data_IF_763203999012
#
_entry.id   IF_763203999012
#
_cell.length_a   1.000
_cell.length_b   1.000
_cell.length_c   1.000
_cell.angle_alpha   90.00
_cell.angle_beta   90.00
_cell.angle_gamma   90.00
#
_symmetry.space_group_name_H-M   'P 1'
#
loop_
_entity.id
_entity.type
_entity.pdbx_description
1 polymer ?
#
# COMPACT_ATOMS: atom_id res chain seq x y z
N UNK A 1 46.53 29.13 20.05
CA UNK A 1 45.85 29.44 18.90
C UNK A 1 45.59 28.18 18.30
N UNK A 2 46.60 26.91 18.27
CA UNK A 2 46.43 25.50 17.45
C UNK A 2 44.97 25.08 18.45
N UNK A 3 45.06 24.83 20.06
CA UNK A 3 43.61 24.53 20.92
C UNK A 3 42.68 24.98 20.10
N UNK A 4 42.40 26.63 20.33
CA UNK A 4 41.10 27.25 19.79
C UNK A 4 40.38 26.35 18.47
N UNK A 5 41.57 26.32 17.44
CA UNK A 5 41.39 26.11 16.34
C UNK A 5 40.63 24.29 16.15
N UNK A 6 41.62 23.63 17.26
CA UNK A 6 40.94 22.12 17.74
C UNK A 6 39.33 22.41 17.89
N UNK A 7 38.82 22.93 18.81
CA UNK A 7 37.74 23.16 19.47
C UNK A 7 36.71 23.74 18.15
N UNK A 8 36.87 24.51 17.18
CA UNK A 8 36.38 24.77 16.46
C UNK A 8 36.03 23.75 15.08
N UNK A 9 36.95 22.89 15.18
CA UNK A 9 36.52 21.86 13.94
C UNK A 9 35.80 21.17 14.89
N UNK A 10 36.18 20.64 16.39
CA UNK A 10 35.61 19.41 16.84
C UNK A 10 34.33 20.16 16.93
N UNK A 11 33.68 20.95 17.20
CA UNK A 11 32.48 21.34 17.69
C UNK A 11 31.31 20.65 15.86
N UNK A 12 31.72 21.21 15.20
CA UNK A 12 31.14 21.33 13.78
C UNK A 12 31.02 19.51 13.59
N UNK A 13 31.95 18.99 14.07
CA UNK A 13 32.08 17.65 13.51
C UNK A 13 30.91 16.77 14.36
N UNK A 14 30.78 17.21 15.43
CA UNK A 14 30.37 16.52 16.76
C UNK A 14 28.59 16.45 16.20
N UNK A 15 28.74 17.92 16.05
CA UNK A 15 27.21 18.31 15.66
C UNK A 15 27.05 17.18 14.27
N UNK A 16 27.70 17.30 12.90
CA UNK A 16 27.34 16.26 12.14
C UNK A 16 27.22 15.24 12.26
N UNK A 17 28.26 14.22 13.11
CA UNK A 17 28.09 13.15 13.80
C UNK A 17 26.53 12.61 14.62
N UNK A 18 26.10 13.57 15.08
CA UNK A 18 24.79 13.87 15.69
C UNK A 18 23.79 13.67 14.27
N UNK A 19 23.83 14.67 14.12
CA UNK A 19 22.83 14.79 12.41
C UNK A 19 22.82 13.50 11.71
N UNK A 20 24.04 13.24 11.40
CA UNK A 20 24.48 12.03 10.77
C UNK A 20 23.06 10.85 10.91
N UNK A 21 23.95 10.42 12.67
CA UNK A 21 23.24 9.64 13.26
C UNK A 21 21.02 9.59 13.04
N UNK A 22 20.56 10.88 13.80
CA UNK A 22 19.44 10.84 13.62
C UNK A 22 19.13 10.59 12.20
N UNK A 23 19.39 11.26 11.01
CA UNK A 23 18.90 11.68 9.93
C UNK A 23 19.13 9.85 9.24
N UNK A 24 19.79 9.01 9.82
CA UNK A 24 19.83 8.03 9.46
C UNK A 24 19.12 6.65 9.93
N UNK A 25 18.50 7.02 11.22
CA UNK A 25 17.42 6.88 11.95
C UNK A 25 16.08 7.00 11.50
N UNK A 26 15.87 8.05 11.46
CA UNK A 26 14.84 8.49 10.24
C UNK A 26 14.65 8.12 9.37
N UNK A 27 15.51 7.77 8.01
CA UNK A 27 15.59 7.30 7.06
C UNK A 27 15.34 5.72 6.71
N UNK A 28 15.60 5.02 8.20
CA UNK A 28 15.34 3.76 8.55
C UNK A 28 13.60 3.38 8.65
N UNK A 29 13.36 4.34 9.59
CA UNK A 29 11.89 4.60 10.26
C UNK A 29 10.65 4.96 9.06
N UNK A 30 11.13 5.82 8.24
CA UNK A 30 10.34 5.89 6.56
C UNK A 30 10.38 4.49 5.94
N UNK A 31 11.11 4.11 5.76
CA UNK A 31 12.22 2.89 4.54
C UNK A 31 10.88 1.76 5.33
N UNK A 32 10.66 1.54 6.45
CA UNK A 32 10.04 0.48 7.33
C UNK A 32 8.84 0.38 7.16
N UNK A 33 8.21 1.90 7.13
CA UNK A 33 6.65 2.43 7.22
C UNK A 33 6.56 2.01 5.93
N UNK A 34 7.34 2.46 4.84
CA UNK A 34 6.72 2.13 3.39
C UNK A 34 7.09 0.85 2.66
N UNK A 35 7.92 0.12 3.49
CA UNK A 35 7.72 -1.34 2.96
C UNK A 35 6.42 -2.02 3.87
N UNK A 36 6.43 -1.76 4.87
CA UNK A 36 5.25 -2.30 5.69
C UNK A 36 3.82 -1.96 4.48
N UNK A 37 3.71 -0.62 4.47
CA UNK A 37 2.40 -0.42 3.37
C UNK A 37 2.04 -0.47 2.06
N UNK A 38 3.78 -1.06 1.73
CA UNK A 38 3.53 -2.25 0.11
C UNK A 38 3.30 -2.73 0.47
N UNK A 39 3.96 -4.28 1.59
CA UNK A 39 3.47 -5.50 1.83
C UNK A 39 1.82 -5.65 2.00
N UNK A 40 1.63 -4.35 2.79
CA UNK A 40 -0.44 -4.37 2.67
C UNK A 40 -0.76 -4.45 1.74
N UNK A 41 -0.84 -3.47 0.62
CA UNK A 41 -1.10 -3.56 -0.97
C UNK A 41 -0.90 -4.85 -1.71
N UNK A 42 0.32 -5.76 -1.38
CA UNK A 42 0.22 -6.90 -1.99
C UNK A 42 -0.58 -7.93 -1.63
N UNK A 43 -0.61 -7.80 -0.03
CA UNK A 43 -1.68 -8.64 0.52
C UNK A 43 -2.90 -8.53 -0.12
N UNK A 44 -3.37 -7.38 -0.17
CA UNK A 44 -4.85 -7.06 -0.64
C UNK A 44 -4.84 -7.57 -2.13
N UNK A 45 -3.67 -6.84 -2.77
CA UNK A 45 -3.62 -7.52 -4.23
C UNK A 45 -3.81 -8.89 -4.57
N UNK A 46 -3.18 -9.66 -3.70
CA UNK A 46 -3.63 -10.92 -4.08
C UNK A 46 -4.44 -11.71 -3.39
N UNK A 47 -4.96 -10.98 -2.30
CA UNK A 47 -6.60 -11.64 -1.75
C UNK A 47 -7.77 -11.53 -2.91
N UNK A 48 -7.44 -10.23 -3.47
CA UNK A 48 -8.62 -10.11 -4.65
C UNK A 48 -8.73 -10.74 -5.70
N UNK A 49 -7.05 -10.73 -6.24
CA UNK A 49 -6.87 -11.83 -7.10
C UNK A 49 -7.66 -13.57 -6.88
N UNK A 50 -7.34 -13.62 -6.01
CA UNK A 50 -7.90 -15.15 -5.27
C UNK A 50 -9.74 -14.79 -5.33
N UNK A 51 -10.14 -13.81 -4.97
CA UNK A 51 -11.76 -13.59 -5.06
C UNK A 51 -11.79 -13.49 -6.64
N UNK A 52 -11.33 -13.15 -7.35
CA UNK A 52 -11.19 -12.99 -8.86
C UNK A 52 -11.15 -14.82 -9.33
N UNK A 53 -10.57 -15.30 -8.70
CA UNK A 53 -10.87 -16.36 -9.18
C UNK A 53 -11.72 -17.46 -8.73
N UNK A 54 -12.15 -17.34 -8.07
CA UNK A 54 -13.95 -18.14 -7.65
C UNK A 54 -14.62 -18.46 -8.52
N UNK A 55 -15.65 -19.30 -8.80
CA UNK A 55 -16.79 -19.13 -9.27
C UNK A 55 -17.78 -18.45 -9.05
N UNK A 56 -18.46 -17.87 -10.37
CA UNK A 56 -19.31 -16.90 -10.07
C UNK A 56 -20.37 -16.97 -8.52
N UNK A 57 -20.28 -18.71 -8.34
CA UNK A 57 -21.66 -18.68 -7.60
C UNK A 57 -20.87 -19.11 -6.29
N UNK A 58 -19.56 -18.82 -6.09
CA UNK A 58 -18.80 -18.79 -4.68
C UNK A 58 -18.77 -16.80 -4.28
N UNK A 59 -18.41 -16.63 -5.51
CA UNK A 59 -18.47 -14.97 -5.44
C UNK A 59 -20.04 -14.44 -4.90
N UNK A 60 -20.84 -14.83 -5.46
CA UNK A 60 -22.50 -13.99 -5.45
C UNK A 60 -22.69 -14.72 -4.24
N UNK A 61 -22.27 -15.72 -3.12
CA UNK A 61 -22.59 -16.57 -2.10
C UNK A 61 -21.45 -15.84 -1.13
N UNK A 62 -20.63 -15.42 -1.18
CA UNK A 62 -19.14 -15.01 -0.59
C UNK A 62 -19.55 -13.19 -0.40
N UNK A 63 -19.41 -12.73 -1.40
CA UNK A 63 -19.18 -11.27 -1.11
C UNK A 63 -20.77 -10.69 -1.42
N UNK A 64 -21.08 -9.61 -1.06
CA UNK A 64 -21.79 -8.71 -0.87
C UNK A 64 -21.65 -7.59 -1.72
N UNK A 65 -22.86 -7.50 -2.71
CA UNK A 65 -22.93 -6.55 -4.09
C UNK A 65 -23.57 -4.96 -3.49
N UNK A 66 -22.73 -3.81 -3.67
CA UNK A 66 -22.66 -2.84 -3.36
C UNK A 66 -23.90 -1.88 -4.50
N UNK A 67 -23.40 -2.39 -5.88
CA UNK A 67 -24.17 -1.52 -7.11
C UNK A 67 -23.82 -2.81 -8.32
N UNK A 68 -24.45 -2.36 -9.11
CA UNK A 68 -24.31 -3.30 -10.33
C UNK A 68 -24.94 -2.89 -12.12
N UNK A 69 -23.80 -2.42 -12.80
CA UNK A 69 -24.09 -2.28 -13.67
C UNK A 69 -24.53 -2.51 -14.79
N UNK A 70 -25.39 -3.08 -15.31
CA UNK A 70 -24.93 -3.66 -16.65
C UNK A 70 -24.93 -2.59 -17.85
N UNK A 71 -23.95 -3.01 -19.17
CA UNK A 71 -23.62 -2.50 -20.02
C UNK A 71 -24.60 -2.06 -21.20
N UNK A 72 -24.57 -1.22 -21.70
CA UNK A 72 -25.79 -1.31 -22.42
C UNK A 72 -25.87 -2.04 -23.82
N UNK A 73 -24.90 -2.53 -23.83
CA UNK A 73 -24.96 -3.68 -25.22
C UNK A 73 -25.91 -4.98 -24.26
N UNK A 74 -25.77 -4.66 -23.04
CA UNK A 74 -25.84 -6.28 -22.28
C UNK A 74 -24.88 -7.17 -22.73
N UNK A 75 -24.02 -7.55 -23.25
CA UNK A 75 -22.78 -8.21 -22.96
C UNK A 75 -22.39 -8.74 -21.41
N UNK A 76 -21.95 -7.67 -20.63
CA UNK A 76 -21.55 -8.03 -18.88
C UNK A 76 -22.61 -7.21 -18.08
N UNK A 77 -22.18 -7.85 -16.87
CA UNK A 77 -22.65 -7.00 -16.12
C UNK A 77 -21.46 -6.80 -14.87
N UNK A 78 -21.32 -5.43 -14.19
CA UNK A 78 -20.59 -5.15 -13.43
C UNK A 78 -21.20 -4.85 -12.00
N UNK A 79 -20.59 -5.64 -11.05
CA UNK A 79 -20.69 -5.86 -10.06
C UNK A 79 -19.10 -4.94 -8.89
N UNK A 80 -19.93 -4.17 -8.10
CA UNK A 80 -19.57 -3.69 -7.30
C UNK A 80 -19.37 -4.11 -5.86
N UNK A 81 -18.18 -4.23 -5.13
CA UNK A 81 -18.39 -5.22 -3.95
C UNK A 81 -17.38 -4.73 -3.05
N UNK A 82 -17.66 -4.25 -1.78
CA UNK A 82 -16.43 -3.84 -0.70
C UNK A 82 -15.94 -5.16 0.24
N UNK A 83 -14.22 -4.96 0.21
CA UNK A 83 -13.20 -5.51 0.64
C UNK A 83 -12.13 -4.85 1.29
N UNK A 84 -12.19 -5.32 2.93
CA UNK A 84 -11.57 -4.34 3.37
C UNK A 84 -11.58 -2.87 3.38
N UNK A 85 -12.62 -2.22 2.95
CA UNK A 85 -13.18 -0.84 2.83
C UNK A 85 -12.58 -0.35 1.64
N UNK A 86 -12.24 -1.04 0.71
CA UNK A 86 -11.85 -0.68 -0.44
C UNK A 86 -13.19 -1.45 -1.38
N UNK A 87 -13.18 -0.10 -2.38
CA UNK A 87 -14.25 -0.63 -3.59
C UNK A 87 -14.34 -1.72 -4.30
N UNK A 88 -14.01 -2.65 -5.05
CA UNK A 88 -13.52 -3.31 -5.76
C UNK A 88 -14.64 -3.85 -6.76
N UNK A 89 -14.17 -4.62 -8.14
CA UNK A 89 -15.12 -4.37 -9.66
C UNK A 89 -15.18 -5.88 -9.76
N UNK A 90 -16.03 -6.99 -10.15
CA UNK A 90 -16.05 -7.89 -10.66
C UNK A 90 -17.09 -7.89 -11.61
N UNK A 91 -16.65 -8.60 -12.99
CA UNK A 91 -17.27 -8.56 -14.80
C UNK A 91 -17.47 -9.96 -14.49
N UNK A 92 -18.67 -9.83 -14.48
CA UNK A 92 -19.71 -10.91 -15.51
C UNK A 92 -19.98 -10.99 -16.65
N UNK A 93 -19.26 -11.75 -17.50
CA UNK A 93 -19.72 -11.70 -18.90
C UNK A 93 -21.16 -12.08 -19.29
N UNK A 94 -22.16 -12.00 -19.58
CA UNK A 94 -23.16 -12.84 -20.69
C UNK A 94 -22.80 -13.54 -21.90
N UNK A 95 -22.32 -14.97 -22.27
CA UNK A 95 -21.82 -15.50 -22.70
C UNK A 95 -23.65 -15.38 -23.56
#
# INVERSE_FOLDING_TARGET
MKVVLTFVIMIPTLIFSVLSYQYTYQILEYRNLKEKEITEAFELMNDVEEIFALTPQEFFNGYEIKHSISTTTKEATIHVFEYEGYDFVYIENTE
#
